data_IF_709401868350
#
_entry.id   IF_709401868350
#
_cell.length_a   1.000
_cell.length_b   1.000
_cell.length_c   1.000
_cell.angle_alpha   90.00
_cell.angle_beta   90.00
_cell.angle_gamma   90.00
#
_symmetry.space_group_name_H-M   'P 1'
#
loop_
_entity.id
_entity.type
_entity.pdbx_description
1 polymer ?
#
# COMPACT_ATOMS: atom_id res chain seq x y z
N UNK A 1 3.29 11.09 0.03
CA UNK A 1 3.17 9.47 -0.32
C UNK A 1 2.66 8.46 1.00
N UNK A 2 1.58 8.14 1.53
CA UNK A 2 1.19 7.38 2.18
C UNK A 2 0.81 6.05 1.89
N UNK A 3 1.45 4.92 2.29
CA UNK A 3 0.55 3.44 2.06
C UNK A 3 0.77 2.91 3.44
N UNK A 4 -0.58 2.33 3.01
CA UNK A 4 -1.41 1.59 4.26
C UNK A 4 -2.19 0.05 3.79
N UNK A 5 -2.08 -1.12 4.77
CA UNK A 5 -2.63 -1.91 4.32
C UNK A 5 -3.75 -2.05 4.64
N UNK A 6 -4.97 -2.72 4.04
CA UNK A 6 -6.40 -3.01 5.01
C UNK A 6 -6.16 -3.32 6.15
N UNK A 7 -6.53 -3.41 7.11
CA UNK A 7 -6.52 -3.60 8.17
C UNK A 7 -7.56 -4.50 8.97
N UNK A 8 -7.56 -6.02 9.11
CA UNK A 8 -8.66 -7.00 9.37
C UNK A 8 -8.75 -7.05 11.26
N UNK A 9 -9.93 -7.00 11.40
CA UNK A 9 -9.52 -7.70 12.79
C UNK A 9 -8.75 -8.33 13.88
N UNK A 10 -8.50 -9.18 13.01
CA UNK A 10 -7.44 -10.26 13.63
C UNK A 10 -5.79 -9.49 13.75
N UNK A 11 -5.47 -8.58 13.00
CA UNK A 11 -4.99 -7.56 12.63
C UNK A 11 -4.14 -6.88 13.83
N UNK A 12 -5.34 -6.41 14.69
CA UNK A 12 -5.46 -5.79 15.75
C UNK A 12 -5.53 -6.50 16.90
N UNK A 13 -5.36 -7.72 17.34
CA UNK A 13 -4.56 -9.04 18.31
C UNK A 13 -3.37 -9.17 18.04
N UNK A 14 -2.82 -8.58 19.78
CA UNK A 14 -1.59 -8.95 20.05
C UNK A 14 -1.06 -10.38 19.58
N UNK A 15 -0.29 -10.55 18.79
CA UNK A 15 0.17 -11.91 18.43
C UNK A 15 1.33 -12.38 19.44
N UNK A 16 0.85 -13.42 20.25
CA UNK A 16 1.90 -13.72 21.55
C UNK A 16 2.44 -15.15 20.52
N UNK A 17 3.36 -14.61 20.12
CA UNK A 17 4.26 -15.92 19.64
C UNK A 17 4.04 -16.26 18.21
N UNK A 18 4.91 -16.14 16.95
CA UNK A 18 5.65 -17.64 16.08
C UNK A 18 6.52 -16.84 15.47
N UNK A 19 7.64 -17.77 15.13
CA UNK A 19 8.20 -17.82 14.00
C UNK A 19 8.56 -16.47 13.22
N UNK A 20 9.27 -15.48 13.46
CA UNK A 20 10.23 -14.20 12.27
C UNK A 20 10.61 -15.00 11.57
N UNK A 21 9.78 -15.37 10.72
CA UNK A 21 10.32 -15.02 8.65
C UNK A 21 10.23 -13.16 8.88
N UNK A 22 11.10 -12.72 8.44
CA UNK A 22 11.36 -11.80 7.88
C UNK A 22 9.80 -10.99 7.73
N UNK A 23 8.76 -10.66 7.86
CA UNK A 23 7.43 -9.99 7.66
C UNK A 23 7.52 -8.92 7.74
N UNK A 24 8.59 -8.18 8.09
CA UNK A 24 8.93 -6.68 8.09
C UNK A 24 9.67 -6.67 6.62
N UNK A 25 10.07 -7.44 6.40
CA UNK A 25 10.88 -7.19 4.88
C UNK A 25 10.36 -7.55 3.79
N UNK A 26 9.49 -8.52 3.81
CA UNK A 26 8.29 -8.51 2.80
C UNK A 26 7.41 -7.28 2.31
N UNK A 27 6.68 -7.45 3.94
CA UNK A 27 6.09 -5.79 3.45
C UNK A 27 6.72 -4.48 3.10
N UNK A 28 8.16 -4.71 3.40
CA UNK A 28 8.47 -3.28 3.02
C UNK A 28 9.01 -3.46 1.11
N UNK A 29 8.96 -5.00 1.16
CA UNK A 29 9.11 -5.32 -0.31
C UNK A 29 8.22 -5.00 -0.97
N UNK A 30 6.93 -4.86 -0.99
CA UNK A 30 5.72 -4.92 -1.38
C UNK A 30 5.37 -3.40 -1.42
N UNK A 31 5.76 -2.48 0.08
CA UNK A 31 5.40 -1.34 0.15
C UNK A 31 6.44 -0.70 -1.16
N UNK A 32 7.69 -1.12 -1.51
CA UNK A 32 8.28 -0.67 -2.61
C UNK A 32 7.56 -0.66 -3.83
N UNK A 33 7.45 -1.83 -3.95
CA UNK A 33 6.29 -1.88 -5.47
C UNK A 33 5.26 -0.94 -5.70
N UNK A 34 4.82 -1.37 -4.68
CA UNK A 34 3.72 -0.23 -4.94
C UNK A 34 3.31 1.10 -5.02
N UNK A 35 4.65 1.80 -4.48
CA UNK A 35 5.39 3.04 -4.50
C UNK A 35 5.02 3.25 -5.80
N UNK A 36 6.24 2.49 -6.48
CA UNK A 36 6.51 2.75 -7.86
C UNK A 36 5.20 2.24 -8.41
N UNK A 37 4.24 1.89 -8.41
CA UNK A 37 3.35 1.68 -9.09
C UNK A 37 2.04 3.00 -9.08
N UNK A 38 2.46 3.56 -7.84
CA UNK A 38 1.53 4.92 -7.72
C UNK A 38 2.15 6.07 -8.57
N UNK A 39 3.69 5.81 -8.26
CA UNK A 39 4.10 6.59 -9.37
C UNK A 39 4.07 6.80 -10.46
N UNK A 40 3.52 5.85 -11.29
CA UNK A 40 3.56 5.58 -12.75
C UNK A 40 2.04 5.79 -12.96
N UNK A 41 0.95 6.04 -11.69
CA UNK A 41 -0.44 6.40 -11.91
C UNK A 41 -0.31 7.74 -11.43
N UNK A 42 0.43 8.75 -10.68
CA UNK A 42 0.69 10.23 -10.82
C UNK A 42 1.23 10.35 -11.86
N UNK A 43 2.26 9.90 -12.91
CA UNK A 43 2.54 10.56 -14.11
C UNK A 43 1.95 10.22 -15.34
N UNK A 44 0.71 9.45 -15.07
CA UNK A 44 -0.48 9.18 -15.75
C UNK A 44 -1.86 10.34 -15.69
N UNK A 45 -1.83 10.34 -14.34
CA UNK A 45 -3.42 11.40 -14.20
C UNK A 45 -2.88 12.69 -13.16
N UNK A 46 -1.49 12.89 -12.64
CA UNK A 46 -1.13 13.61 -11.69
C UNK A 46 -1.61 15.59 -12.33
N UNK A 47 -1.06 15.58 -13.65
CA UNK A 47 -1.08 16.69 -13.83
C UNK A 47 -2.85 17.02 -14.22
N UNK A 48 -3.57 15.72 -14.89
CA UNK A 48 -5.23 15.94 -14.70
C UNK A 48 -5.91 16.24 -12.99
N UNK A 49 -5.44 15.69 -12.20
CA UNK A 49 -5.84 15.82 -10.77
C UNK A 49 -5.49 17.37 -9.87
N UNK A 50 -4.44 17.68 -10.87
CA UNK A 50 -3.81 18.83 -10.45
C UNK A 50 -4.75 20.12 -11.31
N UNK A 51 -5.10 19.91 -12.85
CA UNK A 51 -6.02 20.76 -13.35
C UNK A 51 -6.97 20.86 -12.65
N UNK A 52 -7.83 19.74 -12.33
CA UNK A 52 -8.91 19.68 -11.51
C UNK A 52 -8.77 20.12 -9.68
N UNK A 53 -8.18 20.95 -9.47
CA UNK A 53 -7.66 21.13 -8.04
C UNK A 53 -8.35 20.35 -6.84
N UNK A 54 -7.71 19.19 -7.47
CA UNK A 54 -7.44 17.84 -6.76
C UNK A 54 -6.25 17.70 -5.90
N UNK A 55 -6.26 18.41 -4.34
CA UNK A 55 -5.14 18.14 -3.61
C UNK A 55 -4.49 17.04 -3.23
N UNK A 56 -5.39 16.12 -2.80
CA UNK A 56 -5.07 14.79 -2.40
C UNK A 56 -6.01 13.76 -3.63
N UNK A 57 -5.58 12.54 -3.57
CA UNK A 57 -6.18 10.91 -4.18
C UNK A 57 -5.58 9.91 -3.61
N UNK A 58 -6.64 8.90 -3.70
CA UNK A 58 -6.09 7.44 -3.04
C UNK A 58 -5.81 6.52 -4.20
N UNK A 59 -5.43 5.77 -4.59
CA UNK A 59 -5.35 4.29 -5.17
C UNK A 59 -5.48 3.28 -4.41
N UNK A 60 -6.43 2.04 -4.63
CA UNK A 60 -6.69 1.29 -4.02
C UNK A 60 -5.78 0.07 -5.14
N UNK A 61 -4.71 -0.35 -4.31
CA UNK A 61 -4.19 -1.34 -5.26
C UNK A 61 -4.12 -3.00 -4.17
N UNK A 62 -4.69 -4.05 -5.19
CA UNK A 62 -4.85 -5.01 -4.51
C UNK A 62 -3.25 -6.01 -5.20
N UNK A 63 -2.46 -6.38 -3.98
CA UNK A 63 -1.35 -7.66 -4.12
C UNK A 63 -1.95 -9.11 -4.08
N UNK A 64 -1.74 -9.78 -5.17
CA UNK A 64 -2.04 -11.58 -4.74
C UNK A 64 -0.71 -11.87 -5.01
N UNK A 65 -0.42 -12.44 -3.57
CA UNK A 65 0.98 -13.18 -3.17
C UNK A 65 0.45 -14.36 -1.78
N UNK A 66 1.74 -15.08 -1.51
CA UNK A 66 1.63 -15.66 -0.76
C UNK A 66 1.96 -15.08 0.77
N UNK A 67 1.76 -15.03 1.54
CA UNK A 67 1.86 -14.23 2.93
C UNK A 67 1.38 -13.41 2.97
N UNK A 68 2.04 -12.79 4.12
CA UNK A 68 1.38 -11.66 4.73
C UNK A 68 1.26 -10.31 4.13
N UNK A 69 2.06 -10.02 2.75
CA UNK A 69 2.19 -8.85 2.01
C UNK A 69 0.50 -8.75 1.21
N UNK A 70 -0.04 -10.09 1.32
CA UNK A 70 -1.17 -9.90 0.28
C UNK A 70 -2.06 -9.03 0.50
N UNK A 71 -2.63 -8.35 -0.02
CA UNK A 71 -4.49 -7.90 0.64
C UNK A 71 -4.86 -6.63 -0.45
N UNK A 72 -5.08 -5.62 0.04
CA UNK A 72 -5.77 -4.66 -0.36
C UNK A 72 -4.72 -3.88 0.46
N UNK A 73 -4.17 -2.76 -0.51
CA UNK A 73 -3.21 -1.67 -0.18
C UNK A 73 -3.73 -0.27 -0.84
N UNK A 74 -3.62 0.71 -0.14
CA UNK A 74 -4.01 2.08 -0.35
C UNK A 74 -2.94 3.23 -0.24
N UNK A 75 -2.46 3.16 -1.41
CA UNK A 75 -1.62 4.48 -2.03
C UNK A 75 -2.54 6.05 -1.78
N UNK A 76 -1.98 6.62 -0.96
CA UNK A 76 -2.59 8.10 -0.87
C UNK A 76 -1.40 9.35 -1.48
N UNK A 77 -1.75 9.97 -2.64
CA UNK A 77 -0.60 10.91 -2.92
C UNK A 77 -1.22 12.14 -2.82
N UNK A 78 -0.51 13.43 -2.39
CA UNK A 78 -0.72 14.52 -2.20
C UNK A 78 -0.17 15.13 -3.65
#
# INVERSE_FOLDING_TARGET
LCILKEQKLLDLIPVSGSTVVDVGQVEATACSLLKEMALKIHELVGARMHHLSVCQWEVKLKLDCDGPASGTWRVVTT
#
